data_IF_074837772803
#
_entry.id   IF_074837772803
#
_cell.length_a   1.000
_cell.length_b   1.000
_cell.length_c   1.000
_cell.angle_alpha   90.00
_cell.angle_beta   90.00
_cell.angle_gamma   90.00
#
_symmetry.space_group_name_H-M   'P 1'
#
loop_
_entity.id
_entity.type
_entity.pdbx_description
1 polymer ?
#
# COMPACT_ATOMS: atom_id res chain seq x y z
N UNK A 1 49.56 -0.96 25.99
CA UNK A 1 49.70 0.00 24.75
C UNK A 1 48.10 -0.01 24.81
N UNK A 2 47.21 1.18 25.64
CA UNK A 2 46.99 2.28 24.36
C UNK A 2 45.11 1.81 24.46
N UNK A 3 44.72 2.17 25.18
CA UNK A 3 43.04 2.55 25.37
C UNK A 3 42.50 4.32 24.48
N UNK A 4 41.66 4.01 23.39
CA UNK A 4 41.53 5.16 22.11
C UNK A 4 40.27 5.98 23.58
N UNK A 5 40.53 7.18 23.56
CA UNK A 5 39.51 7.77 23.95
C UNK A 5 38.68 7.78 23.39
N UNK A 6 37.11 7.80 24.23
CA UNK A 6 35.77 8.04 23.42
C UNK A 6 35.99 9.59 23.56
N UNK A 7 35.42 10.83 22.88
CA UNK A 7 34.54 11.64 22.32
C UNK A 7 33.56 11.80 23.10
N UNK A 8 33.32 12.35 24.35
CA UNK A 8 32.17 12.26 24.49
C UNK A 8 31.34 14.13 23.98
N UNK A 9 30.84 14.13 23.40
CA UNK A 9 30.35 15.44 22.95
C UNK A 9 29.14 15.59 23.96
N UNK A 10 29.25 17.07 24.58
CA UNK A 10 28.75 17.47 25.60
C UNK A 10 27.86 18.05 24.51
N UNK A 11 26.43 18.19 24.61
CA UNK A 11 25.24 19.04 23.79
C UNK A 11 24.75 20.28 24.96
N UNK A 12 24.96 21.37 24.88
CA UNK A 12 24.80 22.08 26.44
C UNK A 12 23.67 22.19 26.19
N UNK A 13 23.19 22.35 27.64
CA UNK A 13 22.06 22.56 28.21
C UNK A 13 22.03 24.26 27.76
N UNK A 14 20.67 24.50 27.27
CA UNK A 14 19.80 26.10 27.42
C UNK A 14 18.53 26.05 28.20
N UNK A 15 18.65 26.58 29.12
CA UNK A 15 17.48 27.28 29.96
C UNK A 15 16.00 27.06 29.42
N UNK A 16 15.38 26.55 29.65
CA UNK A 16 13.95 26.64 29.52
C UNK A 16 13.29 27.92 30.35
N UNK A 17 12.72 28.62 29.83
CA UNK A 17 11.85 29.41 30.44
C UNK A 17 10.65 28.81 30.84
N UNK A 18 10.11 29.09 32.20
CA UNK A 18 8.71 28.23 32.54
C UNK A 18 7.53 29.10 31.87
N UNK A 19 7.00 27.98 31.36
CA UNK A 19 5.01 28.79 30.75
C UNK A 19 4.50 27.96 30.96
N UNK A 20 3.88 27.44 31.89
CA UNK A 20 2.57 25.83 32.18
C UNK A 20 1.76 26.10 31.38
N UNK A 21 1.64 27.02 30.72
CA UNK A 21 0.00 27.10 29.82
C UNK A 21 0.24 27.09 28.11
N UNK A 22 1.43 27.64 27.62
CA UNK A 22 1.89 27.46 26.26
C UNK A 22 2.18 25.70 25.89
N UNK A 23 2.62 24.66 27.15
CA UNK A 23 2.45 23.57 26.50
C UNK A 23 1.57 22.70 26.04
N UNK A 24 -0.01 23.21 26.65
CA UNK A 24 -0.96 22.09 25.99
C UNK A 24 -1.20 22.84 24.68
N UNK A 25 -0.80 23.57 23.98
CA UNK A 25 -1.47 23.88 22.92
C UNK A 25 -0.48 23.74 21.21
N UNK A 26 1.17 23.02 21.38
CA UNK A 26 1.86 22.57 20.63
C UNK A 26 1.36 21.61 19.96
N UNK A 27 0.47 20.77 20.61
CA UNK A 27 0.69 19.30 19.78
C UNK A 27 -0.93 19.29 19.06
N UNK A 28 -1.50 20.45 19.19
CA UNK A 28 -3.13 20.41 18.53
C UNK A 28 -2.69 21.29 17.37
N UNK A 29 -3.72 20.76 16.08
CA UNK A 29 -3.95 21.73 15.48
C UNK A 29 -5.56 21.61 14.66
N UNK A 30 -5.71 22.83 14.79
CA UNK A 30 -7.55 22.90 13.84
C UNK A 30 -7.62 22.98 12.75
N UNK A 31 -7.95 22.27 11.67
CA UNK A 31 -8.25 22.41 10.54
C UNK A 31 -9.32 22.74 9.96
N UNK A 32 -9.83 24.12 9.62
CA UNK A 32 -10.98 24.89 8.73
C UNK A 32 -10.66 24.28 7.50
N UNK A 33 -11.85 23.54 6.83
CA UNK A 33 -12.45 23.14 5.78
C UNK A 33 -13.32 24.28 4.94
N UNK A 34 -13.71 24.25 3.64
CA UNK A 34 -14.58 25.01 2.77
C UNK A 34 -15.60 23.49 2.95
N UNK A 35 -14.82 22.51 2.50
CA UNK A 35 -15.46 21.16 2.74
C UNK A 35 -14.37 19.90 2.81
N UNK A 36 -15.13 19.32 3.97
CA UNK A 36 -14.69 18.05 4.41
C UNK A 36 -15.39 16.61 3.36
N UNK A 37 -14.74 15.95 3.21
CA UNK A 37 -15.06 14.31 2.97
C UNK A 37 -14.42 13.55 3.59
N UNK A 38 -15.34 12.92 4.10
CA UNK A 38 -14.72 11.89 5.33
C UNK A 38 -14.21 10.61 5.03
N UNK A 39 -14.47 10.00 4.19
CA UNK A 39 -13.77 9.14 3.20
C UNK A 39 -15.00 8.00 3.35
N UNK A 40 -15.66 7.78 4.38
CA UNK A 40 -17.32 7.29 4.02
C UNK A 40 -18.46 7.81 4.60
N UNK A 41 -19.08 8.01 3.64
CA UNK A 41 -20.76 8.87 3.82
C UNK A 41 -20.44 10.16 3.42
N UNK A 42 -21.44 11.32 3.50
CA UNK A 42 -22.15 12.28 3.13
C UNK A 42 -20.75 13.66 3.28
N UNK A 43 -20.01 14.42 2.52
CA UNK A 43 -19.45 15.24 2.36
C UNK A 43 -20.14 16.83 2.99
N UNK A 44 -18.66 17.19 4.12
CA UNK A 44 -19.49 18.15 4.98
C UNK A 44 -19.21 19.63 5.08
N UNK A 45 -20.09 20.48 4.59
CA UNK A 45 -19.65 21.73 4.13
C UNK A 45 -18.92 22.93 5.86
N UNK A 46 -18.00 23.85 5.47
CA UNK A 46 -17.76 24.62 6.54
C UNK A 46 -17.13 24.12 7.66
N UNK A 47 -16.27 22.25 7.50
CA UNK A 47 -15.66 21.50 8.26
C UNK A 47 -14.15 22.16 9.39
N UNK A 48 -14.98 21.80 10.62
CA UNK A 48 -13.62 21.93 11.43
C UNK A 48 -13.12 20.39 11.52
N UNK A 49 -11.64 20.17 11.81
CA UNK A 49 -10.96 18.94 12.55
C UNK A 49 -10.01 18.97 13.29
N UNK A 50 -9.74 18.45 14.61
CA UNK A 50 -9.21 18.80 15.52
C UNK A 50 -8.24 17.93 15.79
N UNK A 51 -6.88 17.64 15.31
CA UNK A 51 -6.04 16.46 15.73
C UNK A 51 -4.95 16.77 16.33
N UNK A 52 -4.75 15.99 17.09
CA UNK A 52 -3.58 15.79 17.49
C UNK A 52 -1.97 14.71 17.59
N UNK A 53 -1.07 15.87 17.44
CA UNK A 53 0.15 15.09 17.00
C UNK A 53 0.66 13.80 18.33
N UNK A 54 0.63 14.24 19.63
CA UNK A 54 0.52 13.53 20.61
C UNK A 54 0.18 12.45 20.97
N UNK A 55 -1.20 12.37 20.64
CA UNK A 55 -2.33 10.93 21.08
C UNK A 55 -2.26 10.50 19.51
N UNK A 56 -1.99 11.24 18.25
CA UNK A 56 -1.38 10.85 16.64
C UNK A 56 -3.45 10.68 16.40
N UNK A 57 -3.80 11.29 17.10
CA UNK A 57 -5.45 10.57 16.68
C UNK A 57 -5.98 12.28 16.56
N UNK A 58 -7.07 11.87 15.82
CA UNK A 58 -8.69 12.79 15.41
C UNK A 58 -9.09 12.83 16.82
N UNK A 59 -9.29 14.36 17.55
CA UNK A 59 -10.41 14.92 18.45
C UNK A 59 -11.59 15.27 18.82
N UNK A 60 -11.35 15.87 17.23
CA UNK A 60 -12.91 16.44 16.77
C UNK A 60 -13.15 16.47 15.61
N UNK A 61 -14.48 16.34 14.61
CA UNK A 61 -15.02 16.29 13.54
C UNK A 61 -16.25 17.50 13.44
N UNK A 62 -16.96 18.16 12.83
CA UNK A 62 -17.99 18.91 13.05
C UNK A 62 -18.35 19.91 12.15
N UNK A 63 -18.99 21.02 12.44
CA UNK A 63 -18.56 22.22 12.13
C UNK A 63 -17.78 23.32 12.98
N UNK A 64 -17.85 24.41 11.59
CA UNK A 64 -16.73 25.18 12.75
C UNK A 64 -17.49 25.81 13.94
N UNK A 65 -18.82 25.81 14.02
CA UNK A 65 -19.72 26.57 14.71
C UNK A 65 -19.44 25.86 16.06
N UNK A 66 -19.69 23.98 16.37
CA UNK A 66 -19.37 23.50 16.66
C UNK A 66 -18.21 22.57 17.21
N UNK A 67 -17.11 23.81 16.64
CA UNK A 67 -15.80 23.25 17.96
C UNK A 67 -15.67 23.85 19.35
N UNK A 68 -15.31 22.69 20.35
CA UNK A 68 -15.52 22.65 21.11
C UNK A 68 -14.68 23.93 22.08
N UNK A 69 -15.20 24.75 23.14
CA UNK A 69 -14.62 26.36 23.68
C UNK A 69 -13.38 25.27 23.95
N UNK A 70 -13.05 24.38 24.17
CA UNK A 70 -11.65 23.30 24.75
C UNK A 70 -10.56 23.74 24.18
N UNK A 71 -10.68 23.52 22.38
CA UNK A 71 -9.78 23.57 21.62
C UNK A 71 -9.93 25.39 21.07
N UNK A 72 -10.27 26.42 21.87
CA UNK A 72 -10.49 27.93 21.18
C UNK A 72 -9.04 28.73 20.74
N UNK A 73 -7.94 27.78 21.81
CA UNK A 73 -6.78 28.56 21.64
C UNK A 73 -6.04 27.32 20.75
N UNK A 74 -6.49 27.08 19.69
CA UNK A 74 -5.63 25.75 18.95
C UNK A 74 -5.19 26.17 17.68
N UNK A 75 -3.87 26.23 17.53
CA UNK A 75 -4.04 26.81 16.11
C UNK A 75 -4.72 26.47 14.85
N UNK A 76 -4.82 27.28 14.20
CA UNK A 76 -5.70 27.13 13.34
C UNK A 76 -5.55 27.48 11.55
N UNK A 77 -5.40 25.84 11.08
CA UNK A 77 -4.64 25.98 9.21
C UNK A 77 -6.34 26.09 8.53
N UNK A 78 -6.31 27.04 7.74
CA UNK A 78 -7.69 27.05 6.64
C UNK A 78 -7.31 26.41 5.84
N UNK A 79 -8.03 25.53 4.52
CA UNK A 79 -7.90 24.77 3.83
C UNK A 79 -9.01 24.35 2.91
N UNK A 80 -8.60 24.61 1.88
CA UNK A 80 -10.37 24.44 0.71
C UNK A 80 -11.11 22.99 0.81
N UNK A 81 -10.29 22.21 0.76
CA UNK A 81 -10.90 20.80 0.81
C UNK A 81 -10.06 19.98 1.75
N UNK A 82 -10.51 19.43 2.51
CA UNK A 82 -10.28 18.20 3.69
C UNK A 82 -10.50 16.87 3.12
N UNK A 83 -9.59 16.16 3.37
CA UNK A 83 -9.78 14.34 3.63
C UNK A 83 -9.02 13.92 4.21
N UNK A 84 -9.10 12.43 4.42
CA UNK A 84 -8.46 11.33 5.26
C UNK A 84 -6.99 11.16 3.66
N UNK A 85 -6.14 11.17 4.93
CA UNK A 85 -4.71 10.53 4.06
C UNK A 85 -5.12 9.08 2.55
N UNK A 86 -4.67 9.03 1.43
CA UNK A 86 -4.77 8.37 0.60
C UNK A 86 -4.09 7.19 1.43
N UNK A 87 -4.49 5.93 0.86
CA UNK A 87 -4.05 4.39 0.93
C UNK A 87 -4.15 4.05 -0.84
N UNK A 88 -2.24 3.09 -0.36
CA UNK A 88 -2.20 2.46 -1.77
C UNK A 88 -2.08 0.85 -1.30
N UNK A 89 -3.13 -0.08 -2.19
CA UNK A 89 -3.40 -1.17 -1.40
C UNK A 89 -2.37 -2.36 -2.17
N UNK A 90 -1.51 -1.64 -3.13
CA UNK A 90 -0.62 -2.48 -3.77
C UNK A 90 0.37 -1.83 -4.33
N UNK A 91 1.31 -2.16 -3.91
CA UNK A 91 2.88 -2.15 -4.23
C UNK A 91 4.16 -2.74 -3.98
N UNK A 92 4.85 -1.64 -4.40
CA UNK A 92 6.19 -2.89 -4.16
C UNK A 92 7.49 -1.79 -3.69
N UNK A 93 8.20 -2.12 -3.00
CA UNK A 93 8.97 -1.48 -2.60
C UNK A 93 10.62 -2.27 -2.57
N UNK A 94 10.77 -2.57 -3.75
CA UNK A 94 11.94 -3.17 -3.77
C UNK A 94 13.35 -2.37 -4.07
N UNK A 95 13.25 -1.54 -4.91
CA UNK A 95 14.30 -0.58 -5.00
C UNK A 95 14.66 -0.67 -6.66
N UNK A 96 14.37 -1.06 -7.10
CA UNK A 96 14.31 -1.46 -8.61
C UNK A 96 14.21 -0.90 -9.31
N UNK A 97 14.18 -0.75 -10.68
CA UNK A 97 14.44 0.53 -11.40
C UNK A 97 13.80 0.28 -13.15
N UNK A 98 13.82 -1.66 -12.88
CA UNK A 98 12.92 -1.89 -14.18
C UNK A 98 11.72 -2.69 -13.59
N UNK A 99 10.47 -3.36 -14.34
CA UNK A 99 9.88 -4.27 -14.24
C UNK A 99 10.23 -5.80 -14.22
N UNK A 100 11.49 -5.29 -14.33
CA UNK A 100 12.81 -6.94 -14.79
C UNK A 100 12.73 -7.71 -13.33
N UNK A 101 11.91 -8.49 -13.01
CA UNK A 101 12.07 -8.82 -11.66
C UNK A 101 13.59 -9.80 -11.05
N UNK A 102 13.68 -10.16 -11.87
CA UNK A 102 15.76 -10.30 -11.66
C UNK A 102 16.68 -9.38 -11.06
N UNK A 103 16.72 -8.03 -11.41
CA UNK A 103 17.00 -6.54 -11.21
C UNK A 103 17.49 -6.79 -9.73
N UNK A 104 15.65 -7.41 -9.14
CA UNK A 104 15.79 -7.70 -7.47
C UNK A 104 17.19 -8.02 -6.70
N UNK A 105 17.16 -9.52 -7.42
CA UNK A 105 18.10 -10.27 -6.88
C UNK A 105 19.73 -9.98 -7.57
N UNK A 106 19.67 -8.83 -8.23
CA UNK A 106 21.08 -8.56 -8.61
C UNK A 106 21.45 -7.50 -7.40
N UNK A 107 20.77 -6.40 -6.67
CA UNK A 107 20.73 -5.82 -6.29
C UNK A 107 21.18 -5.67 -4.66
N UNK A 108 22.42 -4.78 -4.38
CA UNK A 108 22.55 -4.48 -3.21
C UNK A 108 21.36 -3.76 -2.13
N UNK A 109 21.26 -4.12 -1.37
CA UNK A 109 19.92 -3.69 -0.13
C UNK A 109 20.17 -2.73 0.35
N UNK A 110 21.82 -1.87 0.39
CA UNK A 110 22.03 -0.39 0.29
C UNK A 110 21.69 0.50 -0.72
N UNK A 111 22.02 -0.01 -1.65
CA UNK A 111 21.39 0.82 -3.11
C UNK A 111 19.77 0.55 -3.27
N UNK A 112 19.04 -0.26 -2.52
CA UNK A 112 17.54 -0.33 -2.57
C UNK A 112 16.99 0.26 -1.61
N UNK A 113 17.60 0.02 -0.12
CA UNK A 113 17.51 1.05 1.05
C UNK A 113 17.55 2.69 0.29
N UNK A 114 18.65 3.24 -0.02
CA UNK A 114 18.90 4.46 -0.25
C UNK A 114 17.77 4.98 -1.21
N UNK A 115 17.20 4.20 -2.46
CA UNK A 115 16.17 4.46 -3.66
C UNK A 115 14.70 4.53 -2.42
N UNK A 116 14.81 3.69 -1.97
CA UNK A 116 13.74 3.66 -1.47
C UNK A 116 13.08 4.55 -0.14
N UNK A 117 14.21 5.56 0.39
CA UNK A 117 14.02 6.45 1.18
C UNK A 117 13.38 7.45 0.34
N UNK A 118 14.13 7.35 -0.71
CA UNK A 118 13.45 8.52 -1.54
C UNK A 118 11.59 8.66 -2.43
N UNK A 119 11.75 7.05 -2.47
CA UNK A 119 10.13 6.45 -2.79
C UNK A 119 9.12 7.27 -1.89
N UNK A 120 9.65 6.41 -0.69
CA UNK A 120 8.41 6.92 0.50
C UNK A 120 8.47 8.46 0.75
N UNK A 121 9.30 9.22 0.75
CA UNK A 121 8.61 10.75 0.55
C UNK A 121 7.95 11.15 -0.27
N UNK A 122 8.39 10.53 -1.84
CA UNK A 122 7.92 10.96 -2.79
C UNK A 122 6.18 10.68 -2.85
N UNK A 123 6.11 9.55 -1.89
CA UNK A 123 4.38 8.54 -1.91
C UNK A 123 4.19 9.11 -0.99
N UNK A 124 4.61 9.54 -0.01
CA UNK A 124 3.74 10.79 1.20
C UNK A 124 3.61 12.29 0.73
N UNK A 125 4.63 12.44 0.24
CA UNK A 125 4.36 14.19 -1.04
C UNK A 125 3.23 14.06 -1.86
N UNK A 126 2.68 13.14 -2.15
CA UNK A 126 1.68 13.34 -3.24
C UNK A 126 0.63 12.73 -2.57
N UNK A 127 0.43 12.81 -0.82
CA UNK A 127 -1.16 12.69 -0.02
C UNK A 127 -1.09 11.07 0.21
N UNK A 128 -0.29 10.13 0.22
CA UNK A 128 -0.65 8.70 0.32
C UNK A 128 0.06 7.79 1.93
N UNK A 129 -0.75 8.52 2.73
CA UNK A 129 0.01 8.27 4.47
C UNK A 129 -0.05 6.99 4.43
N UNK A 130 -0.83 6.10 3.99
CA UNK A 130 -0.34 4.65 4.41
C UNK A 130 -0.14 3.76 2.82
N UNK A 131 0.39 2.57 3.48
CA UNK A 131 0.33 1.84 1.52
C UNK A 131 0.84 0.44 2.62
N UNK A 132 0.03 -0.43 1.78
CA UNK A 132 0.05 -2.01 1.39
C UNK A 132 1.18 -2.60 0.42
N UNK A 133 2.02 -2.58 1.11
CA UNK A 133 3.61 -3.31 0.57
C UNK A 133 3.25 -4.80 -0.02
N UNK A 134 3.03 -5.47 -0.68
CA UNK A 134 2.76 -6.98 -1.35
C UNK A 134 3.96 -7.52 -1.75
N UNK A 135 5.32 -6.88 -1.83
CA UNK A 135 6.46 -7.82 -2.37
C UNK A 135 8.23 -6.73 -2.24
N UNK A 136 8.42 -7.02 -1.09
CA UNK A 136 9.85 -5.83 -0.98
C UNK A 136 10.64 -5.66 0.50
N UNK A 137 11.17 -4.97 0.22
CA UNK A 137 11.68 -4.65 1.75
C UNK A 137 11.10 -3.52 2.56
N UNK A 138 9.93 -3.10 2.33
CA UNK A 138 9.57 -1.89 3.13
C UNK A 138 9.28 -2.71 4.85
N UNK A 139 9.65 -3.37 5.02
CA UNK A 139 9.26 -4.03 6.85
C UNK A 139 10.64 -2.97 7.44
N UNK A 140 11.77 -3.73 6.96
CA UNK A 140 13.15 -2.56 6.95
C UNK A 140 12.91 -1.48 7.28
N UNK A 141 12.38 -0.78 5.95
CA UNK A 141 12.39 0.18 5.60
C UNK A 141 11.38 1.30 6.73
N UNK A 142 10.63 0.40 7.10
CA UNK A 142 9.53 0.98 7.99
C UNK A 142 9.84 1.52 9.41
N UNK A 143 11.25 0.32 9.60
CA UNK A 143 12.04 0.94 10.99
C UNK A 143 12.75 2.52 10.99
N UNK A 144 13.37 2.59 9.99
CA UNK A 144 13.95 4.36 9.64
C UNK A 144 12.79 5.28 9.70
N UNK A 145 10.98 4.87 9.03
CA UNK A 145 10.40 6.00 8.78
C UNK A 145 9.76 5.72 10.50
N UNK A 146 9.56 4.92 11.59
CA UNK A 146 9.27 4.86 12.58
C UNK A 146 10.20 5.81 13.61
N UNK A 147 11.46 5.64 13.72
CA UNK A 147 12.54 6.29 14.40
C UNK A 147 12.65 7.63 13.83
N UNK A 148 12.26 8.62 12.73
CA UNK A 148 11.85 9.50 12.27
C UNK A 148 13.40 9.37 11.65
N UNK A 149 13.88 9.24 11.02
CA UNK A 149 15.20 9.05 10.52
C UNK A 149 14.79 9.61 8.92
N UNK A 150 13.88 8.72 8.24
CA UNK A 150 13.63 9.71 7.01
C UNK A 150 11.93 9.40 7.21
N UNK A 151 10.88 10.51 6.03
CA UNK A 151 9.59 10.46 5.99
C UNK A 151 9.56 9.59 5.15
N UNK A 152 8.35 8.95 5.87
CA UNK A 152 6.88 7.96 4.35
C UNK A 152 5.92 7.52 5.04
N UNK A 153 5.21 7.40 4.27
CA UNK A 153 3.58 6.82 5.00
C UNK A 153 4.12 5.34 6.09
N UNK A 154 2.30 4.64 6.70
CA UNK A 154 2.42 4.32 7.29
C UNK A 154 2.71 2.68 6.53
N UNK A 155 3.55 1.83 6.74
CA UNK A 155 4.12 0.79 6.29
C UNK A 155 3.05 -0.38 6.96
N UNK A 156 1.79 -1.21 5.86
CA UNK A 156 1.92 -2.58 6.17
C UNK A 156 1.85 -3.38 5.25
N UNK A 157 3.51 -4.14 5.45
CA UNK A 157 3.77 -5.03 4.42
C UNK A 157 3.75 -6.64 4.70
N UNK A 158 3.94 -7.23 3.16
CA UNK A 158 3.95 -8.65 3.08
C UNK A 158 5.18 -9.52 3.12
N UNK A 159 6.72 -8.22 3.49
CA UNK A 159 7.68 -8.73 3.10
C UNK A 159 7.76 -9.35 2.19
N UNK A 160 8.18 -10.70 1.88
CA UNK A 160 8.11 -11.28 0.42
C UNK A 160 7.04 -11.76 0.11
N UNK A 161 6.80 -11.70 -1.22
CA UNK A 161 6.08 -12.46 -2.27
C UNK A 161 5.96 -13.72 -2.05
N UNK A 162 5.41 -14.64 -2.00
CA UNK A 162 5.46 -16.31 -1.83
C UNK A 162 5.10 -17.06 -3.15
N UNK A 163 5.75 -17.70 -3.79
CA UNK A 163 5.90 -18.25 -4.95
C UNK A 163 6.08 -20.10 -4.70
N UNK A 164 5.15 -20.51 -5.81
CA UNK A 164 5.92 -22.27 -6.38
C UNK A 164 7.63 -21.56 -7.13
N UNK A 165 8.41 -22.69 -7.28
CA UNK A 165 8.93 -22.89 -7.93
C UNK A 165 8.17 -23.08 -9.43
N UNK A 166 8.52 -22.17 -10.52
CA UNK A 166 8.51 -22.13 -12.01
C UNK A 166 6.73 -21.26 -11.37
N UNK A 167 6.61 -20.53 -10.48
CA UNK A 167 5.65 -19.54 -10.20
C UNK A 167 6.08 -18.50 -11.10
N UNK A 168 5.05 -17.08 -10.36
CA UNK A 168 5.00 -16.03 -11.25
C UNK A 168 6.30 -15.09 -10.21
N UNK A 169 6.73 -15.43 -9.23
CA UNK A 169 7.49 -14.75 -8.27
C UNK A 169 8.89 -15.72 -8.81
N UNK A 170 9.10 -16.61 -10.01
CA UNK A 170 10.41 -17.32 -10.19
C UNK A 170 11.22 -16.05 -10.60
N UNK A 171 12.43 -16.37 -11.13
CA UNK A 171 13.62 -15.57 -11.32
C UNK A 171 13.77 -16.47 -12.97
N UNK A 172 13.39 -17.23 -14.16
CA UNK A 172 13.58 -17.60 -15.14
C UNK A 172 14.22 -17.29 -16.23
N UNK A 173 14.97 -15.95 -15.81
CA UNK A 173 16.40 -15.53 -16.43
C UNK A 173 17.28 -15.93 -15.31
N UNK A 174 17.22 -16.57 -14.45
CA UNK A 174 18.52 -17.21 -13.41
C UNK A 174 18.50 -18.87 -13.12
N UNK A 175 19.78 -19.01 -12.99
CA UNK A 175 19.43 -20.67 -12.96
C UNK A 175 18.92 -21.29 -11.51
N UNK A 176 17.88 -21.95 -11.70
CA UNK A 176 16.98 -22.20 -10.08
C UNK A 176 17.96 -22.39 -8.91
N UNK A 177 18.65 -23.40 -9.23
CA UNK A 177 19.69 -23.40 -7.80
C UNK A 177 20.19 -21.77 -7.56
N UNK A 178 20.16 -20.89 -8.26
CA UNK A 178 20.73 -19.54 -7.56
C UNK A 178 19.69 -18.91 -6.94
N UNK A 179 18.01 -19.57 -7.61
CA UNK A 179 16.94 -18.29 -7.46
C UNK A 179 16.58 -18.89 -5.68
N UNK A 180 16.36 -20.44 -5.93
CA UNK A 180 16.52 -21.50 -4.77
C UNK A 180 17.79 -20.34 -3.37
N UNK A 181 18.37 -20.20 -3.80
CA UNK A 181 19.72 -19.78 -2.57
C UNK A 181 19.42 -18.46 -2.70
N UNK A 182 18.66 -17.48 -3.26
CA UNK A 182 18.33 -16.26 -2.96
C UNK A 182 17.15 -16.46 -2.53
N UNK A 183 16.03 -16.61 -2.47
CA UNK A 183 14.69 -16.76 -2.32
C UNK A 183 14.35 -18.20 -1.32
N UNK A 184 15.04 -18.89 -1.28
CA UNK A 184 14.41 -20.45 -1.10
C UNK A 184 13.99 -20.12 0.46
N UNK A 185 13.20 -20.96 1.16
CA UNK A 185 13.07 -20.68 2.99
C UNK A 185 14.32 -21.44 3.24
N UNK A 186 14.70 -22.27 2.89
CA UNK A 186 15.92 -22.83 3.47
C UNK A 186 16.91 -22.88 2.88
N UNK A 187 18.04 -21.84 3.09
CA UNK A 187 19.20 -21.48 2.63
C UNK A 187 20.19 -21.50 3.68
N UNK A 188 21.27 -21.74 3.36
CA UNK A 188 22.27 -21.58 4.24
C UNK A 188 23.34 -20.62 4.86
N UNK A 189 22.77 -18.90 4.56
CA UNK A 189 23.15 -17.52 4.71
C UNK A 189 22.72 -17.47 6.05
N UNK A 190 23.45 -16.29 6.56
CA UNK A 190 22.41 -15.53 7.46
C UNK A 190 21.24 -14.64 6.97
N UNK A 191 21.06 -14.57 5.79
CA UNK A 191 19.89 -13.55 5.26
C UNK A 191 18.73 -14.43 5.53
N UNK A 192 18.56 -15.56 5.16
CA UNK A 192 17.09 -16.27 4.77
C UNK A 192 15.98 -15.64 5.04
N UNK A 193 14.47 -15.59 4.49
CA UNK A 193 13.88 -15.04 4.41
C UNK A 193 13.42 -13.50 4.43
N UNK A 194 14.86 -12.61 4.14
CA UNK A 194 14.89 -11.36 4.14
C UNK A 194 14.95 -10.49 3.05
N UNK A 195 14.47 -11.18 1.39
CA UNK A 195 14.19 -11.12 0.26
C UNK A 195 13.27 -10.62 -0.66
N UNK A 196 13.03 -9.81 -1.14
CA UNK A 196 11.64 -9.19 -1.71
C UNK A 196 10.29 -10.65 -2.53
N UNK A 197 11.13 -11.50 -2.35
CA UNK A 197 10.66 -12.41 -3.34
C UNK A 197 10.74 -14.15 -2.63
N UNK A 198 10.07 -15.04 -1.84
CA UNK A 198 10.63 -16.09 -1.64
C UNK A 198 9.73 -17.25 -2.15
N UNK A 199 10.58 -18.46 -2.51
CA UNK A 199 10.21 -19.54 -3.63
C UNK A 199 9.69 -20.71 -1.81
N UNK A 200 8.97 -21.33 -2.26
CA UNK A 200 8.07 -22.30 -1.40
C UNK A 200 7.59 -23.29 -1.97
N UNK A 201 7.92 -24.92 -1.67
CA UNK A 201 7.00 -25.91 -2.64
C UNK A 201 6.58 -26.88 -1.19
N UNK A 202 5.23 -27.14 -1.30
CA UNK A 202 5.09 -28.35 -0.65
C UNK A 202 4.61 -27.49 1.07
N UNK A 203 3.74 -28.15 1.70
CA UNK A 203 2.95 -27.35 2.80
C UNK A 203 3.89 -27.21 3.91
N UNK A 204 5.29 -27.74 4.32
CA UNK A 204 5.71 -27.84 5.28
C UNK A 204 6.51 -26.43 5.03
N UNK A 205 7.34 -26.12 3.38
CA UNK A 205 8.15 -25.15 3.37
C UNK A 205 6.50 -23.69 3.33
N UNK A 206 5.49 -23.80 2.46
CA UNK A 206 4.91 -23.01 2.73
C UNK A 206 4.39 -22.20 4.08
N UNK A 207 4.71 -23.14 5.13
CA UNK A 207 4.11 -22.62 6.74
C UNK A 207 5.65 -22.15 6.73
N UNK A 208 7.04 -22.61 6.91
CA UNK A 208 8.03 -21.51 6.97
C UNK A 208 7.87 -19.98 6.37
N UNK A 209 7.61 -20.26 4.62
CA UNK A 209 7.20 -18.82 3.99
C UNK A 209 6.42 -17.73 4.65
N UNK A 210 5.56 -18.13 5.15
CA UNK A 210 4.53 -17.58 5.85
C UNK A 210 5.37 -16.78 7.22
N UNK A 211 5.55 -18.16 8.17
CA UNK A 211 6.41 -17.26 9.49
C UNK A 211 7.76 -16.61 8.91
N UNK A 212 8.49 -16.65 8.14
CA UNK A 212 9.77 -15.84 7.61
C UNK A 212 9.24 -14.26 7.52
N UNK A 213 8.14 -14.21 6.91
CA UNK A 213 7.33 -13.29 6.57
C UNK A 213 6.96 -12.28 8.33
N UNK A 214 6.33 -12.96 8.33
CA UNK A 214 5.87 -12.58 10.07
C UNK A 214 7.30 -12.38 11.52
N UNK A 215 8.26 -12.99 11.04
CA UNK A 215 9.71 -12.92 11.45
C UNK A 215 10.35 -11.31 11.39
N UNK A 216 9.83 -10.81 9.97
CA UNK A 216 10.07 -9.68 9.54
C UNK A 216 9.17 -8.22 9.73
N UNK A 217 7.95 -8.40 10.60
CA UNK A 217 7.08 -7.90 10.86
C UNK A 217 5.90 -7.70 9.82
N UNK A 218 5.58 -8.61 8.88
CA UNK A 218 4.54 -8.55 8.03
C UNK A 218 3.54 -8.68 8.58
N UNK A 219 2.44 -7.29 8.04
CA UNK A 219 1.17 -7.44 8.33
C UNK A 219 0.01 -7.57 7.80
N UNK A 220 0.58 -8.16 6.65
CA UNK A 220 -0.46 -9.11 5.66
C UNK A 220 0.98 -10.48 4.81
N UNK A 221 0.29 -11.66 4.14
CA UNK A 221 0.77 -12.26 3.64
C UNK A 221 0.05 -12.01 2.04
N UNK A 222 1.69 -12.21 0.82
CA UNK A 222 1.32 -11.95 -0.27
C UNK A 222 1.44 -13.29 -0.39
N UNK A 223 0.66 -14.12 -1.96
CA UNK A 223 0.96 -15.31 -2.82
C UNK A 223 0.70 -14.78 -4.04
N UNK A 224 1.14 -16.04 -4.68
CA UNK A 224 1.12 -15.92 -6.47
C UNK A 224 0.43 -16.83 -6.34
N UNK A 225 -1.13 -16.98 -6.78
CA UNK A 225 -1.88 -17.94 -7.02
C UNK A 225 -2.68 -18.56 -8.39
N UNK A 226 -1.79 -17.62 -9.20
CA UNK A 226 -1.72 -17.51 -10.91
C UNK A 226 -0.75 -16.91 -11.11
N UNK A 227 -0.24 -17.68 -12.88
CA UNK A 227 0.56 -16.90 -13.89
C UNK A 227 0.37 -15.53 -13.82
N UNK A 228 1.00 -14.47 -13.80
CA UNK A 228 1.59 -13.25 -14.21
C UNK A 228 1.73 -12.75 -15.42
N UNK A 229 1.79 -11.20 -15.46
CA UNK A 229 1.70 -11.35 -17.23
C UNK A 229 3.03 -10.24 -17.32
N UNK A 230 4.11 -10.43 -16.60
CA UNK A 230 5.53 -10.02 -16.40
C UNK A 230 6.40 -11.07 -16.58
N UNK A 231 5.61 -12.37 -16.58
CA UNK A 231 7.01 -13.48 -15.84
C UNK A 231 6.96 -14.32 -17.60
N UNK A 232 8.08 -14.86 -18.03
CA UNK A 232 7.95 -15.26 -19.15
C UNK A 232 7.64 -16.59 -19.64
N UNK A 233 7.46 -17.38 -18.33
CA UNK A 233 7.06 -18.86 -18.54
C UNK A 233 5.90 -19.33 -18.04
N UNK A 234 5.14 -18.78 -17.20
CA UNK A 234 3.76 -19.43 -16.54
C UNK A 234 2.84 -18.48 -17.57
N UNK A 235 1.46 -18.80 -17.28
CA UNK A 235 0.50 -18.57 -17.97
C UNK A 235 -0.84 -17.61 -16.70
N UNK A 236 -1.23 -16.56 -17.19
CA UNK A 236 -2.41 -15.97 -16.34
C UNK A 236 -3.64 -16.68 -15.67
N UNK A 237 -3.93 -18.01 -17.01
CA UNK A 237 -4.88 -18.42 -17.03
C UNK A 237 -4.48 -19.73 -16.27
N UNK A 238 -3.29 -19.67 -15.54
CA UNK A 238 -3.39 -20.92 -14.74
C UNK A 238 -3.09 -20.86 -13.32
N UNK A 239 -3.90 -21.50 -12.03
CA UNK A 239 -3.79 -21.92 -11.14
C UNK A 239 -1.78 -22.28 -10.91
N UNK A 240 -1.95 -21.23 -9.54
CA UNK A 240 -0.38 -21.60 -9.30
C UNK A 240 -0.51 -21.61 -7.66
N UNK A 241 0.44 -22.81 -6.87
CA UNK A 241 0.00 -23.54 -5.76
C UNK A 241 -1.32 -24.26 -5.60
N UNK A 242 -0.87 -25.62 -5.36
CA UNK A 242 -1.87 -26.54 -4.89
C UNK A 242 -3.07 -26.15 -3.80
N UNK A 243 -4.05 -26.69 -3.28
CA UNK A 243 -5.05 -26.06 -2.62
C UNK A 243 -4.84 -26.26 -1.42
N UNK A 244 -3.95 -27.76 -1.05
CA UNK A 244 -3.46 -27.88 -0.11
C UNK A 244 -2.08 -26.26 0.32
N UNK A 245 -1.70 -26.44 -0.48
CA UNK A 245 -0.57 -25.38 -0.09
C UNK A 245 -1.39 -23.73 -0.17
N UNK A 246 -2.02 -23.45 -0.55
CA UNK A 246 -2.73 -22.24 -0.10
C UNK A 246 -3.69 -22.33 0.66
N UNK A 247 -4.24 -22.99 1.56
CA UNK A 247 -5.16 -23.72 2.22
C UNK A 247 -3.87 -23.71 3.86
N UNK A 248 -3.00 -24.04 3.55
CA UNK A 248 -1.94 -23.81 4.83
C UNK A 248 -1.66 -22.93 5.15
N UNK A 249 -0.80 -21.58 3.82
CA UNK A 249 -0.56 -20.43 3.80
C UNK A 249 -2.02 -19.49 4.25
N UNK A 250 -3.44 -19.43 4.73
CA UNK A 250 -4.41 -19.18 4.82
C UNK A 250 -4.31 -19.39 6.22
N UNK A 251 -4.09 -20.55 6.74
CA UNK A 251 -4.56 -21.06 7.93
C UNK A 251 -3.19 -20.53 8.93
N UNK A 252 -1.88 -20.30 8.82
CA UNK A 252 -0.66 -20.01 9.17
C UNK A 252 -0.91 -18.49 9.38
N UNK A 253 -1.13 -17.69 8.29
CA UNK A 253 -1.21 -16.24 8.71
C UNK A 253 -2.78 -15.73 9.57
N UNK A 254 -3.59 -16.72 9.44
CA UNK A 254 -4.50 -16.33 10.08
C UNK A 254 -4.67 -17.02 11.65
N UNK A 255 -3.55 -17.81 12.00
CA UNK A 255 -3.21 -17.77 13.44
C UNK A 255 -2.58 -17.56 13.99
N UNK A 256 -1.61 -16.28 13.23
CA UNK A 256 -0.89 -15.02 13.39
C UNK A 256 -1.69 -13.76 12.91
N UNK A 257 -2.85 -13.55 13.19
CA UNK A 257 -4.21 -12.89 12.92
C UNK A 257 -3.65 -11.63 11.68
N UNK A 258 -3.33 -12.29 10.81
CA UNK A 258 -2.95 -11.84 9.11
C UNK A 258 -3.92 -12.57 8.69
N UNK A 259 -4.11 -11.74 7.08
CA UNK A 259 -4.90 -12.22 5.72
C UNK A 259 -4.10 -12.42 5.06
N UNK A 260 -4.41 -13.39 3.99
CA UNK A 260 -3.95 -13.31 2.59
C UNK A 260 -4.39 -12.73 1.43
N UNK A 261 -3.19 -11.68 0.68
CA UNK A 261 -3.41 -11.31 -0.84
C UNK A 261 -3.19 -12.63 -1.49
N UNK A 262 -3.47 -12.70 -2.72
CA UNK A 262 -3.79 -13.24 -3.77
C UNK A 262 -3.46 -12.71 -4.93
N UNK A 263 -2.62 -12.87 -5.64
CA UNK A 263 -2.17 -12.51 -7.01
C UNK A 263 -3.00 -13.57 -7.76
N UNK A 264 -3.94 -12.84 -8.64
CA UNK A 264 -4.78 -13.91 -9.34
C UNK A 264 -5.19 -12.98 -10.61
N UNK A 265 -5.35 -14.38 -11.41
CA UNK A 265 -5.54 -13.41 -13.00
C UNK A 265 -6.88 -14.08 -13.76
N UNK A 266 -6.60 -15.83 -13.93
CA UNK A 266 -7.80 -16.88 -14.13
C UNK A 266 -8.33 -17.49 -13.49
N UNK A 267 -9.60 -17.55 -13.94
CA UNK A 267 -10.83 -18.12 -12.87
C UNK A 267 -10.16 -19.25 -11.78
N UNK A 268 -9.17 -20.13 -12.37
CA UNK A 268 -9.01 -21.22 -11.75
C UNK A 268 -8.43 -20.88 -10.71
N UNK A 269 -7.41 -19.95 -10.54
CA UNK A 269 -6.40 -19.17 -9.07
C UNK A 269 -7.40 -18.51 -8.92
N UNK A 270 -8.47 -17.50 -9.27
CA UNK A 270 -9.44 -17.28 -8.31
C UNK A 270 -10.26 -17.66 -7.35
N UNK A 271 -10.44 -18.87 -8.09
CA UNK A 271 -11.49 -19.72 -7.06
C UNK A 271 -10.66 -20.72 -5.91
N UNK A 272 -9.73 -20.86 -6.66
CA UNK A 272 -8.74 -21.72 -5.62
C UNK A 272 -8.60 -20.26 -4.29
N UNK A 273 -8.02 -19.86 -4.46
CA UNK A 273 -7.81 -18.25 -3.67
C UNK A 273 -8.71 -18.24 -3.12
N UNK A 274 -9.80 -17.90 -3.34
CA UNK A 274 -11.23 -17.68 -2.42
C UNK A 274 -11.55 -18.95 -1.87
N UNK A 275 -11.66 -19.93 -1.89
CA UNK A 275 -12.02 -21.26 -1.52
C UNK A 275 -10.61 -21.18 -0.27
N UNK A 276 -9.52 -21.26 -0.43
CA UNK A 276 -8.46 -21.41 0.57
C UNK A 276 -8.70 -20.48 1.45
N UNK A 277 -9.56 -18.74 1.51
CA UNK A 277 -9.33 -17.97 2.48
C UNK A 277 -8.73 -16.88 2.05
N UNK A 278 -8.48 -16.58 1.47
CA UNK A 278 -7.88 -14.98 0.57
C UNK A 278 -8.78 -14.01 0.67
N UNK A 279 -8.35 -13.04 1.55
CA UNK A 279 -8.98 -11.94 1.52
C UNK A 279 -9.26 -10.57 0.86
N UNK A 280 -8.28 -10.55 -0.02
CA UNK A 280 -7.71 -9.78 -0.80
C UNK A 280 -7.12 -10.46 -2.23
N UNK A 281 -7.91 -10.67 -3.62
CA UNK A 281 -7.85 -10.46 -4.78
C UNK A 281 -7.18 -9.48 -5.48
N UNK A 282 -5.68 -9.50 -5.49
CA UNK A 282 -5.34 -8.80 -6.74
C UNK A 282 -5.19 -9.29 -8.29
N UNK A 283 -5.50 -7.77 -8.82
CA UNK A 283 -5.56 -7.94 -10.60
C UNK A 283 -7.37 -8.40 -10.52
N UNK A 284 -7.46 -9.44 -10.62
CA UNK A 284 -8.77 -10.77 -10.49
C UNK A 284 -9.03 -10.52 -12.00
N UNK A 285 -8.49 -10.46 -12.98
CA UNK A 285 -8.42 -9.87 -14.85
C UNK A 285 -10.47 -11.02 -15.10
N UNK A 286 -10.02 -12.16 -14.78
CA UNK A 286 -11.00 -12.97 -15.44
C UNK A 286 -12.33 -13.13 -14.23
N UNK A 287 -12.57 -12.44 -12.91
CA UNK A 287 -13.71 -12.57 -12.42
C UNK A 287 -14.99 -12.09 -13.29
N UNK A 288 -15.69 -13.67 -13.04
CA UNK A 288 -17.09 -13.97 -13.93
C UNK A 288 -17.94 -13.43 -12.65
N UNK A 289 -19.59 -13.92 -12.72
CA UNK A 289 -20.53 -13.81 -11.79
C UNK A 289 -20.44 -14.64 -11.03
N UNK A 290 -19.55 -15.78 -10.79
CA UNK A 290 -19.57 -17.03 -9.58
C UNK A 290 -18.51 -16.58 -9.24
N UNK A 291 -17.59 -16.36 -9.51
CA UNK A 291 -16.31 -15.79 -8.82
C UNK A 291 -16.90 -14.51 -7.60
N UNK A 292 -17.58 -13.33 -8.40
CA UNK A 292 -18.12 -12.29 -7.92
C UNK A 292 -19.25 -12.73 -6.59
N UNK A 293 -20.04 -13.74 -6.94
CA UNK A 293 -20.77 -14.01 -5.81
C UNK A 293 -20.19 -14.58 -4.51
N UNK A 294 -18.83 -15.64 -5.41
CA UNK A 294 -18.20 -16.06 -3.86
C UNK A 294 -16.97 -14.56 -3.49
N UNK A 295 -16.80 -13.98 -3.81
CA UNK A 295 -16.14 -12.77 -3.67
C UNK A 295 -17.44 -12.22 -2.42
N UNK A 296 -18.41 -12.22 -2.43
CA UNK A 296 -19.21 -11.36 -1.58
C UNK A 296 -19.72 -12.50 -0.58
N UNK A 297 -19.73 -13.69 -0.66
CA UNK A 297 -19.70 -14.20 0.18
C UNK A 297 -18.72 -14.98 1.26
N UNK A 298 -17.25 -14.19 0.73
CA UNK A 298 -16.52 -14.80 1.68
C UNK A 298 -15.82 -13.07 1.95
N UNK A 299 -16.52 -11.89 1.79
CA UNK A 299 -16.20 -10.97 2.16
C UNK A 299 -15.05 -10.38 1.93
N UNK A 300 -14.51 -11.17 0.41
CA UNK A 300 -13.39 -10.57 -0.18
C UNK A 300 -13.38 -9.56 -0.84
N UNK A 301 -12.29 -8.69 -1.13
CA UNK A 301 -12.02 -7.42 -1.34
C UNK A 301 -11.20 -7.05 -2.52
N UNK A 302 -11.96 -6.66 -3.09
CA UNK A 302 -10.99 -6.50 -5.39
C UNK A 302 -9.67 -5.58 -4.74
N UNK A 303 -9.19 -5.78 -5.52
CA UNK A 303 -7.71 -4.17 -6.35
C UNK A 303 -7.56 -4.32 -7.14
N UNK A 304 -8.24 -3.42 -8.21
CA UNK A 304 -7.75 -3.81 -9.51
C UNK A 304 -6.70 -3.67 -10.74
N UNK A 305 -5.75 -2.49 -9.50
CA UNK A 305 -4.31 -2.28 -9.78
C UNK A 305 -4.52 -2.02 -11.42
N UNK A 306 -5.44 -1.26 -11.90
CA UNK A 306 -5.36 -0.06 -13.01
C UNK A 306 -4.46 0.57 -13.59
N UNK A 307 -3.55 1.32 -13.19
CA UNK A 307 -1.83 2.07 -13.31
C UNK A 307 -1.03 1.28 -13.57
N UNK A 308 -0.69 -0.40 -13.59
CA UNK A 308 0.38 -0.78 -14.01
C UNK A 308 -0.26 -0.72 -15.62
N UNK A 309 -1.39 -1.45 -15.86
CA UNK A 309 -1.79 -1.35 -17.28
C UNK A 309 -1.69 -0.85 -18.17
N UNK A 310 -2.60 -0.01 -17.10
CA UNK A 310 -2.29 1.67 -18.19
C UNK A 310 -0.95 2.20 -18.69
N UNK A 311 0.46 1.94 -17.57
CA UNK A 311 1.15 2.81 -17.61
C UNK A 311 2.01 1.82 -18.90
N UNK A 312 1.68 0.65 -18.79
CA UNK A 312 2.52 -0.31 -19.19
C UNK A 312 2.01 -0.49 -20.70
N UNK A 313 0.58 -0.40 -21.28
CA UNK A 313 0.37 0.22 -22.56
C UNK A 313 0.58 1.10 -23.46
N UNK A 314 1.08 2.31 -22.20
CA UNK A 314 1.56 3.45 -22.70
C UNK A 314 3.08 3.51 -23.39
N UNK A 315 3.85 2.47 -22.31
CA UNK A 315 5.70 2.03 -22.72
C UNK A 315 5.56 1.03 -23.07
N UNK A 316 5.01 0.20 -24.11
CA UNK A 316 4.95 -1.19 -24.02
C UNK A 316 6.71 -1.79 -25.04
N UNK A 317 7.56 -0.67 -24.90
CA UNK A 317 9.00 -0.96 -24.89
C UNK A 317 9.74 -1.71 -23.31
N UNK A 318 8.97 -0.83 -22.50
CA UNK A 318 9.10 -1.43 -21.07
C UNK A 318 8.95 -2.66 -20.92
N UNK A 319 8.32 -3.97 -22.02
CA UNK A 319 7.71 -5.15 -21.88
C UNK A 319 8.50 -6.21 -22.63
N UNK A 320 9.10 -7.32 -22.42
CA UNK A 320 9.20 -8.41 -23.29
C UNK A 320 7.90 -8.42 -24.40
N UNK A 321 8.43 -8.90 -25.62
CA UNK A 321 7.31 -9.23 -26.76
C UNK A 321 6.06 -10.22 -26.02
N UNK A 322 6.91 -11.25 -25.34
CA UNK A 322 6.16 -12.14 -24.63
C UNK A 322 4.83 -11.44 -23.66
N UNK A 323 5.32 -10.79 -22.80
CA UNK A 323 4.56 -9.82 -22.30
C UNK A 323 3.95 -9.11 -22.98
N UNK A 324 4.06 -8.53 -23.88
CA UNK A 324 3.23 -7.45 -24.14
C UNK A 324 1.89 -8.17 -25.30
N UNK A 325 2.28 -9.24 -25.76
CA UNK A 325 0.95 -10.22 -26.12
C UNK A 325 0.04 -10.46 -24.91
N UNK A 326 0.48 -11.04 -23.70
CA UNK A 326 -0.11 -11.28 -22.43
C UNK A 326 -0.73 -9.42 -21.93
N UNK A 327 -0.50 -8.52 -22.50
CA UNK A 327 -0.86 -7.45 -21.81
C UNK A 327 -2.31 -6.86 -22.54
N UNK A 328 -1.89 -7.03 -23.93
CA UNK A 328 -3.29 -6.67 -24.56
C UNK A 328 -4.43 -7.21 -24.20
N UNK A 329 -4.27 -8.45 -24.01
CA UNK A 329 -5.65 -9.66 -23.37
C UNK A 329 -6.01 -9.05 -22.29
N UNK A 330 -5.09 -8.99 -21.03
CA UNK A 330 -5.55 -8.64 -19.87
C UNK A 330 -6.14 -7.14 -19.76
N UNK A 331 -5.39 -6.15 -20.43
CA UNK A 331 -6.12 -4.60 -20.62
C UNK A 331 -7.35 -4.85 -21.62
N UNK A 332 -8.06 -5.47 -22.03
CA UNK A 332 -9.16 -5.80 -22.40
C UNK A 332 -10.12 -6.37 -21.48
N UNK A 333 -9.42 -7.60 -21.03
CA UNK A 333 -10.72 -8.23 -20.16
C UNK A 333 -10.98 -7.50 -18.80
N UNK A 334 -9.42 -6.80 -18.38
CA UNK A 334 -9.68 -6.38 -17.47
C UNK A 334 -10.61 -5.33 -16.68
N UNK A 335 -10.80 -4.42 -18.13
CA UNK A 335 -11.51 -2.92 -17.79
C UNK A 335 -13.31 -4.06 -18.04
N UNK A 336 -13.57 -4.67 -18.59
CA UNK A 336 -14.73 -5.24 -18.54
C UNK A 336 -15.31 -5.87 -17.09
N UNK A 337 -14.18 -6.49 -16.46
CA UNK A 337 -13.78 -7.13 -14.85
C UNK A 337 -14.35 -5.89 -14.09
N UNK A 338 -13.39 -5.40 -13.97
CA UNK A 338 -13.96 -3.84 -13.39
C UNK A 338 -15.20 -3.25 -13.25
N UNK A 339 -15.28 -2.80 -14.69
CA UNK A 339 -16.90 -2.37 -15.05
C UNK A 339 -17.91 -3.62 -14.21
N UNK A 340 -17.92 -4.40 -14.39
CA UNK A 340 -18.76 -5.40 -13.88
C UNK A 340 -18.68 -5.56 -12.18
N UNK A 341 -17.55 -5.60 -11.88
CA UNK A 341 -17.34 -5.59 -9.63
C UNK A 341 -17.98 -4.95 -9.80
N UNK A 342 -17.74 -3.20 -10.18
CA UNK A 342 -18.36 -2.49 -9.62
C UNK A 342 -19.89 -2.39 -9.36
N UNK A 343 -20.36 -2.75 -10.80
CA UNK A 343 -22.27 -2.80 -10.73
C UNK A 343 -22.48 -4.21 -10.15
N UNK A 344 -21.44 -5.32 -10.18
CA UNK A 344 -22.12 -6.35 -8.51
C UNK A 344 -21.97 -6.39 -7.41
N UNK A 345 -21.50 -5.15 -7.18
CA UNK A 345 -21.47 -4.37 -5.20
C UNK A 345 -20.60 -5.39 -4.31
N UNK A 346 -19.59 -5.71 -5.13
CA UNK A 346 -18.36 -6.04 -4.83
C UNK A 346 -17.31 -5.53 -4.25
N UNK A 347 -16.76 -5.73 -2.94
CA UNK A 347 -15.95 -4.32 -2.18
C UNK A 347 -14.54 -4.13 -2.84
N UNK A 348 -14.90 -3.02 -3.33
CA UNK A 348 -13.39 -2.43 -3.98
C UNK A 348 -12.28 -1.72 -2.91
N UNK A 349 -11.05 -1.76 -2.97
CA UNK A 349 -9.86 -0.89 -2.57
C UNK A 349 -8.86 -0.53 -3.91
N UNK A 350 -8.30 0.67 -3.48
CA UNK A 350 -7.31 1.06 -5.00
C UNK A 350 -5.93 0.54 -4.49
N UNK A 351 -5.15 0.07 -5.04
CA UNK A 351 -3.84 -0.24 -5.53
C UNK A 351 -3.33 -0.50 -6.60
N UNK A 352 -1.64 0.58 -6.62
CA UNK A 352 -1.68 1.04 -8.26
C UNK A 352 -0.93 -0.26 -8.89
N UNK A 353 -0.16 -1.05 -8.39
CA UNK A 353 1.23 -2.02 -8.54
C UNK A 353 2.24 -1.46 -8.84
N UNK A 354 2.20 -0.19 -8.50
CA UNK A 354 3.73 0.74 -8.52
C UNK A 354 5.02 -0.27 -7.75
N UNK A 355 5.90 -0.31 -8.70
CA UNK A 355 7.44 -0.88 -8.06
C UNK A 355 8.59 -0.30 -8.60
N UNK A 356 8.52 0.84 -9.07
CA UNK A 356 9.78 1.62 -10.07
C UNK A 356 10.07 2.78 -9.33
N UNK A 357 11.37 2.58 -8.84
CA UNK A 357 12.39 3.41 -8.05
C UNK A 357 13.12 5.29 -8.70
N UNK A 358 13.45 4.80 -9.84
CA UNK A 358 13.33 5.72 -10.67
C UNK A 358 12.58 6.91 -10.87
N UNK A 359 13.14 8.31 -10.45
CA UNK A 359 12.26 9.11 -10.35
C UNK A 359 11.55 10.04 -11.69
N UNK A 360 10.47 10.96 -11.53
CA UNK A 360 9.98 11.09 -12.70
C UNK A 360 9.43 10.03 -14.09
N UNK A 361 9.04 8.70 -13.68
CA UNK A 361 8.81 7.94 -14.99
C UNK A 361 7.13 7.50 -14.21
N UNK A 362 5.94 7.06 -14.95
CA UNK A 362 4.78 6.92 -14.79
C UNK A 362 4.86 5.81 -13.73
N UNK A 363 5.29 4.64 -13.81
CA UNK A 363 5.78 3.91 -12.64
C UNK A 363 6.31 4.19 -11.51
N UNK A 364 6.74 5.37 -10.99
CA UNK A 364 7.71 5.91 -10.22
C UNK A 364 6.78 5.89 -9.09
N UNK A 365 6.86 5.49 -7.79
CA UNK A 365 6.50 6.55 -6.36
C UNK A 365 6.33 8.06 -6.45
N UNK A 366 4.70 8.52 -6.13
CA UNK A 366 4.92 9.35 -6.01
C UNK A 366 3.64 10.02 -6.83
N UNK A 367 3.19 9.07 -8.26
CA UNK A 367 2.17 9.21 -8.94
C UNK A 367 0.94 8.10 -8.51
N UNK A 368 0.56 7.64 -7.68
CA UNK A 368 0.18 6.69 -7.13
C UNK A 368 -1.37 7.11 -7.40
N UNK A 369 -1.53 8.50 -7.32
CA UNK A 369 -3.02 9.21 -7.66
C UNK A 369 -3.64 8.82 -8.62
N UNK A 370 -2.83 7.95 -9.77
CA UNK A 370 -3.79 7.90 -11.29
C UNK A 370 -4.86 6.71 -11.08
N UNK A 371 -4.89 6.28 -9.98
CA UNK A 371 -5.71 4.73 -9.57
C UNK A 371 -7.06 5.13 -9.41
N UNK A 372 -7.26 6.41 -8.60
CA UNK A 372 -8.63 7.27 -8.23
C UNK A 372 -9.11 7.46 -9.70
N UNK A 373 -8.57 8.03 -10.64
CA UNK A 373 -9.49 8.36 -11.78
C UNK A 373 -9.35 7.15 -12.90
N UNK A 374 -8.70 6.22 -12.83
CA UNK A 374 -9.18 5.10 -13.24
C UNK A 374 -10.53 4.33 -12.79
N UNK A 375 -10.78 4.36 -11.63
CA UNK A 375 -11.70 4.13 -10.76
C UNK A 375 -12.78 4.90 -11.20
N UNK A 376 -13.17 5.98 -11.33
CA UNK A 376 -14.01 6.87 -11.91
C UNK A 376 -13.93 6.25 -13.40
N UNK A 377 -13.35 6.65 -14.70
CA UNK A 377 -13.15 5.84 -16.18
C UNK A 377 -14.11 4.68 -15.69
N UNK A 378 -14.23 3.59 -15.22
CA UNK A 378 -14.73 2.30 -14.79
C UNK A 378 -15.94 2.46 -14.16
N UNK A 379 -16.07 3.76 -13.47
CA UNK A 379 -17.69 4.05 -13.27
C UNK A 379 -18.17 3.65 -11.99
N UNK A 380 -16.97 4.36 -11.34
CA UNK A 380 -17.41 4.48 -9.55
C UNK A 380 -17.49 6.31 -10.07
N UNK A 381 -18.98 6.63 -8.81
CA UNK A 381 -18.46 8.37 -8.67
C UNK A 381 -17.13 8.22 -7.94
N UNK A 382 -16.50 9.60 -8.10
CA UNK A 382 -15.90 10.63 -7.23
C UNK A 382 -15.38 10.17 -5.71
N UNK A 383 -16.55 10.23 -5.41
CA UNK A 383 -16.82 9.78 -4.00
C UNK A 383 -16.79 8.50 -3.43
N UNK A 384 -17.26 7.46 -4.34
CA UNK A 384 -16.24 5.88 -3.91
C UNK A 384 -15.20 5.48 -4.39
N UNK A 385 -14.76 6.57 -5.01
CA UNK A 385 -13.15 5.96 -5.78
C UNK A 385 -12.50 6.75 -4.18
N UNK A 386 -12.93 7.72 -4.03
CA UNK A 386 -12.41 8.07 -2.78
C UNK A 386 -12.37 7.11 -1.63
N UNK A 387 -13.63 7.07 -0.92
CA UNK A 387 -13.77 5.77 -0.51
C UNK A 387 -13.45 4.50 -0.04
N UNK A 388 -12.87 3.89 -1.78
CA UNK A 388 -12.27 2.97 -1.95
C UNK A 388 -10.59 3.50 -1.70
N UNK A 389 -10.04 4.59 -1.65
CA UNK A 389 -8.65 4.77 -1.44
C UNK A 389 -8.65 5.11 -0.47
N UNK A 390 -9.64 5.13 0.73
CA UNK A 390 -9.21 5.68 2.54
C UNK A 390 -10.58 4.72 2.81
N UNK A 391 -11.55 4.90 3.57
CA UNK A 391 -11.92 3.57 4.17
C UNK A 391 -12.24 2.49 4.23
N UNK A 392 -12.15 1.99 2.80
CA UNK A 392 -12.27 0.55 2.28
C UNK A 392 -10.99 0.43 2.57
N UNK A 393 -9.82 0.90 2.77
CA UNK A 393 -8.42 0.16 2.26
C UNK A 393 -8.07 -0.36 3.84
N UNK A 394 -8.16 0.12 4.89
CA UNK A 394 -7.58 0.09 6.35
C UNK A 394 -8.24 -1.92 5.90
N UNK A 395 -9.74 -1.88 5.51
CA UNK A 395 -10.19 -3.31 5.68
C UNK A 395 -9.06 -4.40 4.86
N UNK A 396 -8.21 -4.40 4.20
CA UNK A 396 -7.52 -4.62 3.29
C UNK A 396 -6.52 -5.59 3.96
N UNK A 397 -6.18 -5.47 5.70
CA UNK A 397 -5.41 -5.91 6.35
C UNK A 397 -6.44 -7.00 7.38
N UNK A 398 -7.24 -6.95 7.42
CA UNK A 398 -8.14 -7.56 8.06
C UNK A 398 -8.44 -7.08 9.73
N UNK A 399 -7.20 -8.09 10.76
CA UNK A 399 -7.11 -7.96 11.90
C UNK A 399 -5.91 -7.30 12.24
N UNK A 400 -5.01 -6.62 10.90
CA UNK A 400 -4.12 -5.67 11.60
C UNK A 400 -4.84 -4.19 11.14
N UNK A 401 -5.94 -4.01 10.47
CA UNK A 401 -6.05 -2.91 10.17
C UNK A 401 -6.38 -1.49 11.71
N UNK A 402 -5.73 -0.75 11.44
CA UNK A 402 -5.88 0.29 12.73
C UNK A 402 -7.33 0.81 12.35
N UNK A 403 -7.45 1.61 13.33
CA UNK A 403 -8.82 2.70 13.47
C UNK A 403 -8.15 4.16 12.36
N UNK A 404 -8.06 3.67 10.80
CA UNK A 404 -7.41 4.61 9.93
C UNK A 404 -8.69 4.97 8.59
N UNK A 405 -8.27 5.62 7.60
CA UNK A 405 -8.86 5.86 6.25
C UNK A 405 -10.13 7.03 6.50
N UNK A 406 -10.09 7.30 7.37
CA UNK A 406 -12.03 8.04 7.80
C UNK A 406 -11.69 9.31 9.20
N UNK A 407 -11.84 10.57 8.17
CA UNK A 407 -11.85 11.46 9.63
C UNK A 407 -12.98 11.40 10.42
N UNK A 408 -12.85 10.98 11.28
CA UNK A 408 -13.56 10.36 12.36
C UNK A 408 -13.26 10.57 13.44
N UNK A 409 -13.89 10.96 14.77
CA UNK A 409 -13.24 10.70 16.13
C UNK A 409 -12.58 9.45 16.01
N UNK A 410 -10.99 9.71 16.98
CA UNK A 410 -10.74 8.31 17.54
C UNK A 410 -10.07 7.92 16.59
N UNK A 411 -10.14 7.91 15.18
CA UNK A 411 -9.31 7.68 13.83
C UNK A 411 -7.75 8.19 14.36
N UNK A 412 -6.94 7.51 13.60
CA UNK A 412 -5.39 8.16 13.25
C UNK A 412 -5.69 9.96 12.29
N UNK A 413 -4.70 10.34 13.07
CA UNK A 413 -4.59 11.87 12.22
C UNK A 413 -3.90 12.24 10.89
N UNK A 414 -4.14 11.04 10.55
CA UNK A 414 -3.28 11.03 8.57
C UNK A 414 -4.66 11.55 8.08
N UNK A 415 -4.20 12.79 7.38
CA UNK A 415 -5.38 13.59 6.73
C UNK A 415 -4.59 14.32 5.73
N UNK A 416 -5.21 14.52 4.40
CA UNK A 416 -4.61 15.63 3.45
C UNK A 416 -5.24 16.70 3.36
N UNK A 417 -4.75 17.80 2.57
CA UNK A 417 -5.62 18.97 2.22
C UNK A 417 -5.17 18.81 0.54
N UNK A 418 -6.62 19.39 -0.25
CA UNK A 418 -5.99 19.30 -1.97
C UNK A 418 -6.86 21.01 -1.98
N UNK A 419 -5.74 21.48 -3.38
CA UNK A 419 -6.32 22.95 -3.49
C UNK A 419 -7.69 23.02 -4.35
N UNK A 420 -8.24 21.66 -5.36
CA UNK A 420 -9.75 22.01 -5.56
C UNK A 420 -10.31 20.91 -5.44
N UNK A 421 -11.54 21.22 -5.52
CA UNK A 421 -12.78 20.01 -5.18
C UNK A 421 -12.45 18.60 -5.95
N UNK A 422 -12.08 17.55 -5.05
CA UNK A 422 -11.90 16.22 -5.89
C UNK A 422 -13.00 15.80 -6.57
N UNK A 423 -14.25 16.27 -5.79
CA UNK A 423 -15.81 15.62 -6.14
C UNK A 423 -16.23 15.75 -7.84
N UNK A 424 -15.43 17.09 -8.13
CA UNK A 424 -15.72 17.77 -9.13
C UNK A 424 -14.81 17.36 -10.19
N UNK A 425 -13.44 17.20 -9.94
CA UNK A 425 -12.46 17.05 -11.13
C UNK A 425 -11.09 15.65 -9.60
N UNK A 426 -11.53 14.60 -10.26
CA UNK A 426 -10.68 13.57 -9.46
C UNK A 426 -9.20 13.94 -10.00
N UNK A 427 -8.77 13.93 -11.06
CA UNK A 427 -7.56 14.39 -11.69
C UNK A 427 -6.74 14.82 -10.55
N UNK A 428 -7.05 16.16 -9.80
CA UNK A 428 -6.43 16.48 -8.71
C UNK A 428 -5.19 15.82 -7.96
N UNK A 429 -5.93 14.14 -8.04
CA UNK A 429 -4.58 13.15 -7.35
C UNK A 429 -3.56 13.20 -8.32
N UNK A 430 -3.44 12.86 -9.24
CA UNK A 430 -2.54 12.55 -10.54
C UNK A 430 -1.91 13.79 -10.28
N UNK A 431 -1.29 14.61 -9.69
CA UNK A 431 0.18 15.65 -9.17
C UNK A 431 0.33 15.88 -7.99
N UNK A 432 1.14 15.50 -7.33
CA UNK A 432 1.43 15.72 -5.77
C UNK A 432 1.49 17.06 -5.43
N UNK A 433 1.63 18.01 -6.48
CA UNK A 433 1.85 19.64 -6.00
C UNK A 433 0.13 19.99 -5.90
N UNK A 434 -1.20 18.92 -6.50
CA UNK A 434 -2.06 19.49 -5.97
C UNK A 434 -2.53 19.28 -4.35
N UNK A 435 -1.78 18.74 -3.75
CA UNK A 435 -1.98 18.60 -2.30
C UNK A 435 -1.33 19.32 -1.72
N UNK A 436 -2.08 19.94 -0.95
CA UNK A 436 -0.99 21.50 -0.13
C UNK A 436 -0.87 21.25 1.09
N UNK A 437 -1.14 19.99 1.15
CA UNK A 437 -0.87 19.73 3.18
C UNK A 437 -0.98 17.97 3.39
N UNK A 438 -0.25 18.00 4.34
CA UNK A 438 0.03 16.09 4.67
C UNK A 438 0.54 16.18 5.75
N UNK A 439 -0.72 16.02 6.66
CA UNK A 439 -0.38 15.03 8.21
C UNK A 439 -0.42 13.63 8.32
N UNK A 440 0.43 13.47 9.00
CA UNK A 440 0.69 11.69 9.32
C UNK A 440 0.84 11.39 10.78
N UNK A 441 -0.13 11.00 11.83
CA UNK A 441 -0.18 10.84 12.59
C UNK A 441 -0.58 12.44 13.69
N UNK A 442 -1.12 13.28 13.15
CA UNK A 442 -1.00 14.43 13.75
C UNK A 442 0.22 15.39 13.20
N UNK A 443 0.92 14.68 12.90
CA UNK A 443 2.39 15.82 12.56
C UNK A 443 2.20 16.20 11.27
N UNK A 444 2.52 17.39 10.65
CA UNK A 444 2.59 18.04 9.45
C UNK A 444 3.84 17.92 8.58
N UNK A 445 3.91 16.99 7.56
CA UNK A 445 4.96 16.58 6.83
C UNK A 445 5.28 17.45 5.72
N UNK A 446 4.13 18.33 5.31
CA UNK A 446 4.14 18.98 3.68
C UNK A 446 2.92 20.34 4.44
N UNK A 447 3.61 21.22 3.72
CA UNK A 447 2.56 22.15 3.61
C UNK A 447 3.30 23.67 2.18
N UNK A 448 2.17 24.00 1.93
CA UNK A 448 2.53 24.20 0.92
C UNK A 448 1.79 26.08 0.14
#
# INVERSE_FOLDING_TARGET
MQGSPRVEAKASSLSSPDTGENELNSDLTCIYAELLIPGRGDPTKDAAVVISSKSKKILFVGKQSDVPSKYASCPTIHVPYVLPGLWDCHCHFTGATTLNLSEIAKLSLATAGARLARSAADTLNAGFTSIRDLGGYAPELAVAIEDGTIPGPNIYSAGAAISQTAGHGDLFDLPAGWVWQCNGVARNDMTVGSSALCIADGVDECRKAVRLQVRRGAKVIKVFASGGVLSIADNPLYQQFSDEELKVIVEEAKRMHRVVAAHVHGKDGIMAALKAGCKTLEHGTYLDEEALNLMKEKEAILIPTRTIVKEALKNKDLLSPESQEKMVEVAKRGEKMYKEAIKSGVKIALGTDLGVSVPGLGLSHGNNGGELAYAVEAGMTPLEAIEAATANAPETLGPQAPLSGQVKEGYDADIIAVVSNPLKDIDVFRKAKNISHVWKGGKLFKSS
#
